data_IF_342766874916
#
_entry.id   IF_342766874916
#
_cell.length_a   1.000
_cell.length_b   1.000
_cell.length_c   1.000
_cell.angle_alpha   90.00
_cell.angle_beta   90.00
_cell.angle_gamma   90.00
#
_symmetry.space_group_name_H-M   'P 1'
#
loop_
_entity.id
_entity.type
_entity.pdbx_description
1 polymer ?
#
# COMPACT_ATOMS: atom_id res chain seq x y z
N UNK A 1 25.91 3.13 -22.38
CA UNK A 1 24.60 3.55 -21.83
C UNK A 1 24.18 4.13 -23.73
N UNK A 2 22.52 3.69 -23.22
CA UNK A 2 21.88 3.90 -24.49
C UNK A 2 21.61 5.29 -24.83
N UNK A 3 21.87 6.17 -26.03
CA UNK A 3 21.84 7.12 -26.52
C UNK A 3 20.69 8.22 -25.90
N UNK A 4 19.50 7.18 -26.29
CA UNK A 4 18.19 7.47 -25.89
C UNK A 4 18.20 7.95 -24.37
N UNK A 5 18.42 6.61 -23.42
CA UNK A 5 18.80 6.98 -22.09
C UNK A 5 19.92 8.15 -21.43
N UNK A 6 20.63 8.31 -21.87
CA UNK A 6 21.11 9.62 -21.64
C UNK A 6 20.27 10.76 -22.21
N UNK A 7 19.73 10.56 -23.62
CA UNK A 7 18.91 11.95 -23.67
C UNK A 7 17.69 12.30 -22.20
N UNK A 8 17.62 11.08 -22.17
CA UNK A 8 16.58 11.49 -20.86
C UNK A 8 16.61 11.95 -19.68
N UNK A 9 18.04 11.28 -19.13
CA UNK A 9 18.65 11.95 -17.77
C UNK A 9 19.47 13.08 -18.24
N UNK A 10 19.50 13.71 -19.29
CA UNK A 10 19.92 15.40 -19.16
C UNK A 10 18.69 16.07 -19.35
N UNK A 11 17.40 15.21 -19.83
CA UNK A 11 16.58 15.93 -19.58
C UNK A 11 15.61 16.22 -18.03
N UNK A 12 16.16 15.27 -17.85
CA UNK A 12 15.33 15.28 -16.25
C UNK A 12 16.21 16.00 -15.59
N UNK A 13 17.69 15.77 -15.67
CA UNK A 13 18.33 17.25 -15.19
C UNK A 13 18.20 18.61 -15.69
N UNK A 14 17.98 18.81 -16.27
CA UNK A 14 18.02 20.00 -17.22
C UNK A 14 16.06 20.73 -16.30
N UNK A 15 15.30 19.81 -16.09
CA UNK A 15 13.83 19.90 -15.55
C UNK A 15 14.36 20.14 -14.41
N UNK A 16 14.73 19.30 -13.72
CA UNK A 16 14.84 19.54 -12.04
C UNK A 16 15.85 21.25 -12.02
N UNK A 17 16.77 21.41 -12.71
CA UNK A 17 17.71 22.43 -12.24
C UNK A 17 16.61 23.67 -12.83
N UNK A 18 16.17 23.71 -14.00
CA UNK A 18 15.46 24.76 -14.34
C UNK A 18 14.08 24.98 -13.64
N UNK A 19 13.45 24.20 -12.91
CA UNK A 19 12.26 24.70 -12.03
C UNK A 19 12.91 25.49 -11.07
N UNK A 20 13.94 24.53 -10.26
CA UNK A 20 14.45 25.19 -9.07
C UNK A 20 15.12 27.02 -9.52
N UNK A 21 15.80 27.13 -10.66
CA UNK A 21 16.08 28.34 -11.26
C UNK A 21 14.86 29.28 -11.34
N UNK A 22 13.97 28.71 -11.62
CA UNK A 22 12.61 29.50 -11.92
C UNK A 22 12.22 29.88 -10.59
N UNK A 23 11.91 29.10 -9.71
CA UNK A 23 11.36 29.82 -8.30
C UNK A 23 12.65 29.76 -7.74
N UNK A 24 13.00 30.82 -8.15
CA UNK A 24 14.01 31.86 -7.64
C UNK A 24 15.64 30.99 -6.68
N UNK A 25 15.33 29.86 -6.83
CA UNK A 25 16.14 28.39 -6.03
C UNK A 25 16.02 28.09 -5.26
N UNK A 26 14.42 27.80 -5.19
CA UNK A 26 13.34 26.91 -4.20
C UNK A 26 12.75 25.65 -5.31
N UNK A 27 12.27 24.43 -4.53
CA UNK A 27 11.15 23.44 -5.30
C UNK A 27 10.29 24.52 -5.44
N UNK A 28 9.57 23.97 -6.44
CA UNK A 28 8.08 24.24 -6.77
C UNK A 28 7.23 24.04 -5.99
N UNK A 29 5.74 24.35 -5.92
CA UNK A 29 4.90 24.58 -5.08
C UNK A 29 4.04 23.21 -5.43
N UNK A 30 4.11 21.94 -4.54
CA UNK A 30 3.75 20.69 -4.56
C UNK A 30 4.63 19.82 -4.63
N UNK A 31 5.95 20.00 -4.82
CA UNK A 31 6.76 18.95 -4.25
C UNK A 31 7.96 19.32 -5.29
N UNK A 32 9.43 18.79 -5.30
CA UNK A 32 10.32 18.98 -5.86
C UNK A 32 10.46 17.63 -6.68
N UNK A 33 10.90 17.75 -8.21
CA UNK A 33 11.47 16.84 -8.34
C UNK A 33 12.70 16.36 -8.18
N UNK A 34 13.31 14.96 -8.53
CA UNK A 34 14.29 14.21 -7.55
C UNK A 34 15.40 14.93 -8.53
N UNK A 35 16.22 15.45 -7.39
CA UNK A 35 17.56 16.35 -7.13
C UNK A 35 17.33 17.15 -6.96
N UNK A 36 16.19 18.10 -6.62
CA UNK A 36 15.53 19.52 -6.63
C UNK A 36 16.62 20.30 -5.35
N UNK A 37 16.90 19.46 -4.18
CA UNK A 37 18.02 19.80 -3.34
C UNK A 37 19.40 19.86 -3.57
N UNK A 38 19.58 19.15 -4.67
CA UNK A 38 21.37 18.97 -5.65
C UNK A 38 21.04 20.54 -6.07
N UNK A 39 19.77 20.99 -7.06
CA UNK A 39 19.85 21.82 -7.22
C UNK A 39 19.70 23.01 -6.99
N UNK A 40 19.35 23.24 -5.61
CA UNK A 40 19.11 24.27 -4.73
C UNK A 40 20.79 24.57 -4.10
N UNK A 41 21.20 23.85 -3.79
CA UNK A 41 22.86 23.77 -3.09
C UNK A 41 23.23 24.75 -4.81
N UNK A 42 23.28 23.68 -5.71
CA UNK A 42 24.49 24.43 -6.80
C UNK A 42 23.42 26.15 -7.22
N UNK A 43 22.34 26.22 -7.30
CA UNK A 43 21.94 27.62 -7.67
C UNK A 43 21.96 28.60 -6.68
N UNK A 44 22.63 27.93 -5.31
CA UNK A 44 22.89 28.81 -4.24
C UNK A 44 24.32 29.42 -3.90
N UNK A 45 25.39 28.93 -4.99
CA UNK A 45 26.66 29.15 -5.63
C UNK A 45 26.76 30.26 -6.20
N UNK A 46 27.71 31.31 -5.19
CA UNK A 46 28.09 32.65 -5.79
C UNK A 46 29.17 32.62 -7.31
N UNK A 47 28.61 33.58 -8.18
CA UNK A 47 29.84 33.19 -9.41
C UNK A 47 29.43 31.98 -10.64
N UNK A 48 28.27 31.55 -10.95
CA UNK A 48 27.45 30.62 -11.67
C UNK A 48 28.20 30.81 -12.98
N UNK A 49 28.53 29.61 -13.86
CA UNK A 49 29.10 29.52 -14.86
C UNK A 49 28.06 28.31 -15.67
N UNK A 50 27.87 28.40 -16.70
CA UNK A 50 27.09 27.73 -17.41
C UNK A 50 27.72 26.57 -17.45
N UNK A 51 27.03 25.36 -17.31
CA UNK A 51 26.53 23.99 -16.65
C UNK A 51 26.79 22.83 -17.77
N UNK A 52 27.25 22.02 -17.97
CA UNK A 52 27.51 20.62 -18.18
C UNK A 52 26.93 19.66 -17.59
N UNK A 53 25.55 19.44 -18.30
CA UNK A 53 24.37 18.93 -17.46
C UNK A 53 25.00 17.15 -17.54
N UNK A 54 26.06 16.75 -19.07
CA UNK A 54 26.67 15.55 -18.88
C UNK A 54 27.07 14.96 -17.38
N UNK A 55 27.94 15.98 -16.64
CA UNK A 55 29.02 15.82 -15.61
C UNK A 55 28.22 15.96 -14.39
N UNK A 56 27.28 16.78 -14.26
CA UNK A 56 26.35 17.25 -13.35
C UNK A 56 25.44 16.22 -12.60
N UNK A 57 25.73 15.40 -11.87
CA UNK A 57 25.69 14.12 -10.73
C UNK A 57 24.41 14.89 -9.56
N UNK A 58 23.44 14.85 -9.70
CA UNK A 58 22.31 15.77 -9.07
C UNK A 58 21.52 14.38 -8.34
N UNK A 59 21.87 12.62 -9.20
CA UNK A 59 21.44 12.00 -8.03
C UNK A 59 22.54 10.41 -8.53
N UNK A 60 22.23 9.54 -7.06
CA UNK A 60 23.42 8.71 -7.33
C UNK A 60 23.19 7.65 -7.56
N UNK A 61 22.41 7.31 -8.90
CA UNK A 61 21.93 6.42 -9.20
C UNK A 61 22.23 6.88 -10.79
N UNK A 62 22.90 5.42 -11.36
CA UNK A 62 23.06 5.71 -12.77
C UNK A 62 22.70 6.05 -13.83
N UNK A 63 21.34 5.62 -13.60
CA UNK A 63 20.17 5.76 -14.45
C UNK A 63 19.46 7.02 -14.10
N UNK A 64 19.92 7.89 -12.88
CA UNK A 64 19.00 9.01 -12.96
C UNK A 64 17.61 8.48 -12.07
N UNK A 65 16.78 9.29 -11.96
CA UNK A 65 15.26 8.70 -11.41
C UNK A 65 14.17 7.62 -12.64
N UNK A 66 14.75 7.97 -13.75
CA UNK A 66 14.27 6.71 -14.69
C UNK A 66 14.22 5.79 -14.15
N UNK A 67 15.20 5.33 -13.68
CA UNK A 67 15.35 3.81 -13.02
C UNK A 67 14.52 3.16 -11.92
N UNK A 68 14.04 4.18 -10.89
CA UNK A 68 12.87 4.43 -9.92
C UNK A 68 11.34 4.14 -10.34
N UNK A 69 11.33 4.96 -11.54
CA UNK A 69 9.96 4.87 -12.02
C UNK A 69 10.06 3.60 -13.55
N UNK A 70 11.08 3.28 -14.15
CA UNK A 70 11.03 1.84 -15.01
C UNK A 70 9.35 1.33 -15.24
N UNK A 71 9.65 0.42 -13.93
CA UNK A 71 8.64 -0.23 -13.76
C UNK A 71 7.26 0.29 -13.92
N UNK A 72 6.74 1.66 -13.40
CA UNK A 72 5.46 2.10 -13.31
C UNK A 72 5.20 2.78 -14.59
N UNK A 73 6.34 3.32 -14.99
CA UNK A 73 5.91 3.71 -16.48
C UNK A 73 5.45 2.39 -17.42
N UNK A 74 6.31 1.40 -17.42
CA UNK A 74 5.61 0.05 -18.27
C UNK A 74 4.79 -0.24 -17.55
N UNK A 75 4.18 -0.65 -16.30
CA UNK A 75 2.86 -0.62 -15.96
C UNK A 75 1.16 0.25 -16.59
N UNK A 76 2.30 1.30 -16.61
CA UNK A 76 1.08 1.91 -17.11
C UNK A 76 0.89 2.02 -18.16
N UNK A 77 1.45 1.10 -19.23
CA UNK A 77 1.05 0.85 -20.64
C UNK A 77 1.65 1.88 -21.67
N UNK A 78 3.18 3.14 -21.38
CA UNK A 78 3.22 3.86 -22.24
C UNK A 78 4.55 3.43 -23.02
N UNK A 79 5.02 2.10 -22.77
CA UNK A 79 5.87 1.11 -24.03
C UNK A 79 4.70 -0.11 -24.67
N UNK A 80 5.18 0.30 -25.96
CA UNK A 80 4.74 -1.17 -26.46
C UNK A 80 5.21 -2.59 -26.09
N UNK A 81 4.19 -3.06 -25.92
CA UNK A 81 4.61 -4.53 -25.54
C UNK A 81 4.98 -5.27 -26.69
N UNK A 82 5.94 -6.17 -27.17
CA UNK A 82 6.15 -6.91 -28.13
C UNK A 82 4.74 -8.39 -28.13
N UNK A 83 4.28 -8.08 -29.59
CA UNK A 83 3.10 -8.95 -30.00
C UNK A 83 3.62 -10.22 -29.24
N UNK A 84 3.33 -10.63 -28.08
CA UNK A 84 2.82 -11.95 -27.80
C UNK A 84 1.93 -12.94 -28.68
N UNK A 85 2.89 -13.33 -29.74
CA UNK A 85 1.92 -13.81 -31.29
C UNK A 85 0.87 -14.44 -30.46
N UNK A 86 -0.45 -14.66 -31.08
CA UNK A 86 -1.61 -15.33 -30.60
C UNK A 86 -1.82 -16.11 -29.51
N UNK A 87 -2.22 -15.42 -28.29
CA UNK A 87 -2.98 -16.04 -27.16
C UNK A 87 -4.06 -16.53 -27.12
N UNK A 88 -4.22 -16.90 -28.22
CA UNK A 88 -5.65 -17.65 -28.48
C UNK A 88 -5.90 -18.92 -27.82
N UNK A 89 -4.81 -19.56 -27.57
CA UNK A 89 -4.81 -21.05 -26.73
C UNK A 89 -4.13 -21.27 -25.57
N UNK A 90 -4.08 -19.90 -24.76
CA UNK A 90 -3.55 -19.42 -23.26
C UNK A 90 -5.22 -19.76 -22.29
N UNK A 91 -4.99 -21.21 -21.81
CA UNK A 91 -5.91 -21.57 -20.47
C UNK A 91 -6.24 -20.32 -20.02
N UNK A 92 -7.91 -19.99 -19.69
CA UNK A 92 -8.04 -19.06 -19.11
C UNK A 92 -7.53 -18.63 -17.82
N UNK A 93 -6.85 -20.16 -16.78
CA UNK A 93 -6.33 -20.05 -15.36
C UNK A 93 -4.47 -19.88 -15.54
N UNK A 94 -3.93 -19.06 -16.32
CA UNK A 94 -2.71 -19.29 -16.45
C UNK A 94 -2.35 -17.82 -15.95
N UNK A 95 -2.35 -17.46 -14.59
CA UNK A 95 -0.78 -16.87 -13.95
C UNK A 95 -0.69 -15.43 -14.93
N UNK A 96 -0.56 -14.54 -13.45
CA UNK A 96 -0.02 -12.91 -13.39
C UNK A 96 1.59 -12.96 -13.43
N UNK A 97 1.98 -14.40 -13.48
CA UNK A 97 3.43 -14.71 -13.89
C UNK A 97 4.05 -14.26 -14.70
N UNK A 98 3.39 -13.57 -15.82
CA UNK A 98 3.86 -12.98 -17.00
C UNK A 98 4.24 -11.52 -16.75
N UNK A 99 3.38 -11.04 -15.60
CA UNK A 99 3.53 -9.70 -15.40
C UNK A 99 4.70 -9.22 -14.84
N UNK A 100 5.56 -10.26 -14.11
CA UNK A 100 6.83 -9.91 -13.27
C UNK A 100 8.25 -10.39 -14.17
N UNK A 101 8.32 -11.36 -15.38
CA UNK A 101 9.01 -10.93 -16.53
C UNK A 101 9.26 -10.13 -16.05
N UNK A 102 10.08 -9.11 -15.88
CA UNK A 102 10.47 -7.59 -16.60
C UNK A 102 10.50 -7.51 -17.62
N UNK A 103 9.69 -6.70 -18.00
CA UNK A 103 9.45 -6.49 -19.61
C UNK A 103 10.46 -5.39 -19.85
N UNK A 104 11.72 -6.29 -19.72
CA UNK A 104 13.24 -5.48 -20.56
C UNK A 104 12.15 -4.72 -22.37
N UNK A 105 12.51 -3.06 -21.71
CA UNK A 105 12.65 -2.16 -22.65
C UNK A 105 13.02 -2.27 -22.88
N UNK A 106 12.59 -4.39 -24.31
CA UNK A 106 13.52 -4.51 -25.47
C UNK A 106 13.36 -3.89 -26.57
N UNK A 107 12.00 -3.55 -26.83
CA UNK A 107 11.98 -2.48 -28.18
C UNK A 107 12.29 -0.87 -27.78
N UNK A 108 12.43 -1.02 -26.61
CA UNK A 108 12.31 1.25 -26.27
C UNK A 108 11.25 2.04 -26.93
N UNK A 109 10.45 1.59 -27.81
CA UNK A 109 8.83 2.19 -28.31
C UNK A 109 7.90 2.55 -27.37
N UNK A 110 7.66 3.61 -27.77
CA UNK A 110 6.07 4.32 -26.71
C UNK A 110 5.23 3.82 -27.29
N UNK A 111 4.39 3.28 -26.43
CA UNK A 111 2.80 2.93 -27.32
C UNK A 111 2.07 4.19 -27.52
N UNK A 112 0.71 4.12 -28.20
CA UNK A 112 0.15 5.21 -28.25
C UNK A 112 -0.39 5.83 -27.46
N UNK A 113 -0.45 5.77 -25.94
CA UNK A 113 -0.65 6.48 -25.33
C UNK A 113 0.64 6.74 -24.54
N UNK A 114 1.63 6.35 -24.90
CA UNK A 114 3.43 7.05 -24.58
C UNK A 114 3.65 7.89 -25.37
N UNK A 115 3.14 8.08 -26.95
CA UNK A 115 3.21 8.53 -27.90
C UNK A 115 2.59 10.36 -27.59
N UNK A 116 1.35 9.79 -27.34
CA UNK A 116 0.27 11.12 -26.79
C UNK A 116 0.61 12.03 -25.69
N UNK A 117 1.19 11.12 -24.34
CA UNK A 117 1.86 12.16 -23.46
C UNK A 117 3.09 12.51 -23.94
N UNK A 118 3.96 11.68 -24.57
CA UNK A 118 4.98 12.66 -24.84
C UNK A 118 4.92 14.04 -26.09
N UNK A 119 4.09 13.65 -26.78
CA UNK A 119 3.10 15.04 -27.36
C UNK A 119 2.64 15.98 -27.00
N UNK A 120 2.51 15.96 -25.74
CA UNK A 120 1.32 16.67 -25.26
C UNK A 120 2.68 17.80 -23.94
N UNK A 121 3.44 16.95 -23.47
CA UNK A 121 4.80 17.39 -23.06
C UNK A 121 5.47 18.48 -23.99
N UNK A 122 5.97 18.08 -24.95
CA UNK A 122 6.37 18.52 -26.26
C UNK A 122 5.87 19.90 -26.44
N UNK A 123 3.98 20.05 -26.60
CA UNK A 123 3.97 21.41 -27.27
C UNK A 123 4.02 21.93 -25.75
N UNK A 124 4.01 21.73 -24.41
CA UNK A 124 3.74 22.45 -23.75
C UNK A 124 5.19 23.22 -23.49
N UNK A 125 6.64 22.52 -23.76
CA UNK A 125 7.93 23.41 -24.00
C UNK A 125 8.02 23.67 -25.38
N UNK A 126 7.17 23.96 -25.87
CA UNK A 126 7.67 24.03 -27.32
C UNK A 126 8.04 25.51 -27.69
N UNK A 127 9.22 25.52 -28.27
CA UNK A 127 10.23 27.00 -28.39
C UNK A 127 11.07 27.48 -27.14
N UNK A 128 11.30 26.40 -26.49
CA UNK A 128 11.84 26.84 -25.30
C UNK A 128 13.50 26.26 -26.01
N UNK A 129 14.35 27.34 -25.77
CA UNK A 129 15.66 27.40 -26.61
C UNK A 129 16.28 25.94 -25.98
N UNK A 130 16.30 25.19 -25.15
CA UNK A 130 16.68 24.01 -24.83
C UNK A 130 16.65 22.94 -25.30
N UNK A 131 15.36 22.89 -26.12
CA UNK A 131 15.12 21.81 -27.48
C UNK A 131 15.65 22.22 -28.81
N UNK A 132 16.29 23.45 -28.42
CA UNK A 132 17.12 23.48 -30.26
C UNK A 132 18.62 22.98 -30.13
N UNK A 133 18.85 22.63 -28.29
CA UNK A 133 20.15 22.10 -28.07
C UNK A 133 20.42 20.92 -28.10
N UNK A 134 21.87 20.25 -28.52
CA UNK A 134 22.34 19.30 -28.14
C UNK A 134 23.07 19.35 -26.68
N UNK A 135 22.33 18.98 -25.79
CA UNK A 135 22.86 19.03 -23.83
C UNK A 135 24.27 18.24 -23.83
N UNK A 136 24.81 17.43 -24.71
CA UNK A 136 26.07 16.53 -24.85
C UNK A 136 27.23 17.34 -25.43
N UNK A 137 26.89 18.53 -26.00
CA UNK A 137 27.98 19.43 -26.80
C UNK A 137 28.45 20.61 -26.27
N UNK A 138 27.71 21.21 -25.35
CA UNK A 138 28.32 22.25 -24.92
C UNK A 138 27.58 22.83 -23.15
N UNK A 139 28.21 23.50 -22.56
CA UNK A 139 27.73 23.78 -21.09
C UNK A 139 26.49 25.01 -21.58
N UNK A 140 25.32 24.52 -20.54
CA UNK A 140 24.05 25.09 -20.78
C UNK A 140 24.12 26.36 -20.11
N UNK A 141 23.74 27.49 -20.41
CA UNK A 141 23.70 28.95 -19.54
C UNK A 141 22.22 28.81 -18.41
N UNK A 142 22.45 28.93 -17.12
CA UNK A 142 20.95 29.06 -16.16
C UNK A 142 19.89 29.97 -17.09
N UNK A 143 20.04 31.09 -17.41
CA UNK A 143 19.19 31.61 -18.30
C UNK A 143 18.08 30.63 -19.32
N UNK A 144 18.64 30.01 -19.83
CA UNK A 144 18.29 29.25 -21.15
C UNK A 144 17.63 27.92 -20.34
N UNK A 145 17.92 27.09 -18.89
CA UNK A 145 17.81 26.26 -18.09
C UNK A 145 16.34 26.78 -17.15
N UNK A 146 16.52 28.32 -17.09
CA UNK A 146 15.27 28.81 -16.19
C UNK A 146 14.37 28.69 -17.68
N UNK A 147 14.56 29.48 -18.74
CA UNK A 147 13.83 29.50 -19.48
C UNK A 147 12.55 28.34 -20.09
N UNK A 148 13.15 26.89 -20.09
CA UNK A 148 12.74 25.70 -19.62
C UNK A 148 12.08 25.68 -18.40
N UNK A 149 12.84 25.62 -17.49
CA UNK A 149 12.20 25.33 -15.94
C UNK A 149 10.61 26.34 -16.05
N UNK A 150 10.75 27.58 -16.51
CA UNK A 150 9.20 28.32 -16.37
C UNK A 150 8.20 27.14 -17.18
N UNK A 151 8.47 26.73 -17.87
CA UNK A 151 7.42 25.43 -18.85
C UNK A 151 7.13 24.21 -18.30
N UNK A 152 8.32 23.89 -18.11
CA UNK A 152 9.01 22.36 -17.75
C UNK A 152 8.16 22.52 -16.23
N UNK A 153 8.12 23.11 -15.09
CA UNK A 153 8.24 23.29 -13.92
C UNK A 153 6.95 22.41 -13.87
N UNK A 154 6.80 21.32 -12.55
CA UNK A 154 5.95 20.26 -12.26
C UNK A 154 4.59 21.49 -11.77
N UNK A 155 4.86 22.11 -10.75
CA UNK A 155 3.67 23.11 -10.58
C UNK A 155 2.73 23.93 -12.25
N UNK A 156 3.67 24.51 -13.08
CA UNK A 156 3.24 24.98 -14.27
C UNK A 156 2.82 23.57 -15.13
N UNK A 157 3.01 22.61 -15.05
CA UNK A 157 2.20 21.55 -15.44
C UNK A 157 0.49 20.83 -14.87
N UNK A 158 0.39 21.50 -13.89
CA UNK A 158 -0.79 21.35 -12.82
C UNK A 158 -2.10 22.52 -12.77
N UNK A 159 -1.93 23.04 -13.72
CA UNK A 159 -3.52 23.62 -14.22
C UNK A 159 -4.25 23.16 -14.71
N UNK A 160 -5.52 23.08 -14.06
CA UNK A 160 -6.45 21.68 -14.03
C UNK A 160 -6.56 22.11 -15.89
N UNK A 161 -6.67 23.09 -16.55
CA UNK A 161 -6.95 23.27 -18.04
C UNK A 161 -5.91 22.76 -18.78
N UNK A 162 -4.70 22.07 -18.22
CA UNK A 162 -3.61 21.72 -19.10
C UNK A 162 -3.34 20.71 -20.29
N UNK A 163 -2.36 21.33 -21.11
CA UNK A 163 -2.36 19.92 -22.31
C UNK A 163 -2.12 18.32 -21.89
N UNK A 164 -1.60 18.56 -20.54
CA UNK A 164 -1.58 16.52 -20.43
C UNK A 164 -2.60 16.47 -19.29
N UNK A 165 -3.48 17.20 -18.97
CA UNK A 165 -4.94 16.91 -18.22
C UNK A 165 -5.72 15.56 -18.65
N UNK A 166 -5.95 15.62 -20.18
CA UNK A 166 -6.55 14.26 -20.81
C UNK A 166 -5.72 13.40 -20.72
N UNK A 167 -4.86 13.67 -21.85
CA UNK A 167 -3.64 12.28 -21.78
C UNK A 167 -3.26 11.98 -20.21
N UNK A 168 -3.49 12.49 -19.39
CA UNK A 168 -2.87 11.65 -17.79
C UNK A 168 -3.93 10.78 -17.46
N UNK A 169 -5.65 11.37 -17.65
CA UNK A 169 -6.63 10.55 -17.29
C UNK A 169 -7.18 9.53 -18.38
N UNK A 170 -6.48 9.75 -19.02
CA UNK A 170 -6.64 8.48 -20.37
C UNK A 170 -5.66 7.35 -20.10
N UNK A 171 -4.69 7.88 -19.25
CA UNK A 171 -3.32 6.51 -18.69
C UNK A 171 -3.63 6.45 -17.40
N UNK A 172 -4.37 6.84 -16.66
CA UNK A 172 -4.81 6.83 -14.84
C UNK A 172 -6.00 5.63 -15.17
N UNK A 173 -7.28 6.43 -15.83
CA UNK A 173 -8.39 5.71 -15.56
C UNK A 173 -8.79 5.21 -17.00
N UNK A 174 -7.99 4.61 -17.93
CA UNK A 174 -7.88 3.30 -18.55
C UNK A 174 -9.01 3.20 -19.87
N UNK A 175 -9.46 4.44 -20.05
CA UNK A 175 -10.85 4.58 -20.55
C UNK A 175 -10.02 3.60 -22.15
N UNK A 176 -11.15 2.45 -22.17
CA UNK A 176 -10.87 1.42 -23.16
C UNK A 176 -10.50 0.26 -23.43
N UNK A 177 -10.16 0.22 -22.22
CA UNK A 177 -9.30 -1.43 -21.97
C UNK A 177 -10.61 -1.98 -21.38
N UNK A 178 -11.32 -3.09 -21.63
CA UNK A 178 -11.71 -4.03 -21.34
C UNK A 178 -10.96 -5.36 -20.68
N UNK A 179 -11.40 -5.46 -19.48
CA UNK A 179 -10.83 -7.14 -19.34
C UNK A 179 -11.06 -6.62 -17.24
N UNK A 180 -11.49 -7.53 -16.52
CA UNK A 180 -11.73 -7.48 -15.14
C UNK A 180 -10.71 -8.33 -14.51
N UNK A 181 -9.67 -9.08 -15.20
CA UNK A 181 -7.92 -9.33 -14.15
C UNK A 181 -7.01 -8.50 -14.86
N UNK A 182 -7.40 -7.40 -16.08
CA UNK A 182 -6.49 -6.08 -16.22
C UNK A 182 -5.87 -5.59 -15.22
N UNK A 183 -4.45 -5.30 -14.73
CA UNK A 183 -3.96 -4.65 -13.48
C UNK A 183 -4.31 -3.14 -14.23
N UNK A 184 -4.67 -2.66 -15.53
CA UNK A 184 -4.60 -1.20 -15.33
C UNK A 184 -6.46 -1.09 -15.21
N UNK A 185 -7.55 -1.97 -15.61
CA UNK A 185 -8.76 -2.41 -14.85
C UNK A 185 -9.11 -1.93 -13.22
N UNK A 186 -7.70 -2.56 -12.92
CA UNK A 186 -7.73 -2.65 -11.13
C UNK A 186 -7.57 -1.57 -10.50
N UNK A 187 -6.31 -1.10 -11.47
CA UNK A 187 -5.97 0.43 -10.78
C UNK A 187 -6.76 1.53 -11.56
N UNK A 188 -7.35 1.59 -12.40
CA UNK A 188 -8.37 2.64 -12.78
C UNK A 188 -9.95 2.34 -11.67
N UNK A 189 -10.17 0.85 -11.38
CA UNK A 189 -11.31 0.90 -10.17
C UNK A 189 -10.65 1.83 -8.73
N UNK A 190 -9.62 1.26 -8.50
CA UNK A 190 -8.77 1.61 -6.89
C UNK A 190 -8.96 3.33 -7.22
N UNK A 191 -8.58 3.79 -8.35
CA UNK A 191 -8.43 5.47 -8.82
C UNK A 191 -9.94 5.99 -8.09
N UNK A 192 -11.10 5.16 -8.54
CA UNK A 192 -12.72 5.37 -8.65
C UNK A 192 -12.82 5.03 -7.43
N UNK A 193 -12.34 4.08 -6.48
CA UNK A 193 -13.01 4.33 -5.20
C UNK A 193 -12.62 4.95 -4.52
N UNK A 194 -10.74 5.29 -4.34
CA UNK A 194 -10.64 6.35 -3.91
C UNK A 194 -11.12 7.86 -4.18
N UNK A 195 -11.18 8.03 -5.10
CA UNK A 195 -12.21 9.68 -5.58
C UNK A 195 -13.49 9.62 -4.53
N UNK A 196 -14.44 8.16 -5.12
CA UNK A 196 -15.62 8.11 -4.13
C UNK A 196 -15.39 8.57 -2.71
N UNK A 197 -14.22 7.47 -2.16
CA UNK A 197 -13.99 8.02 -0.77
C UNK A 197 -14.14 9.00 -0.47
N UNK A 198 -13.20 10.33 -1.17
CA UNK A 198 -12.60 11.49 -1.22
C UNK A 198 -13.83 12.33 -0.81
N UNK A 199 -15.03 11.99 -2.00
CA UNK A 199 -16.69 12.54 -1.92
C UNK A 199 -16.67 12.07 -0.94
N UNK A 200 -17.00 11.08 -0.13
CA UNK A 200 -17.89 10.95 1.16
C UNK A 200 -17.30 11.00 2.01
N UNK A 201 -16.05 11.07 2.44
CA UNK A 201 -15.40 11.86 3.20
C UNK A 201 -15.66 13.42 3.37
N UNK A 202 -15.68 14.11 2.45
CA UNK A 202 -15.53 15.74 2.05
C UNK A 202 -17.41 16.05 2.31
N UNK A 203 -18.37 14.99 1.99
CA UNK A 203 -19.35 15.33 2.23
C UNK A 203 -20.19 15.01 3.61
N UNK A 204 -18.68 14.27 4.55
CA UNK A 204 -19.30 14.73 5.84
C UNK A 204 -18.26 15.53 6.73
N UNK A 205 -17.73 16.20 6.32
CA UNK A 205 -16.75 17.26 6.82
C UNK A 205 -15.12 16.71 7.18
N UNK A 206 -14.52 15.62 6.73
CA UNK A 206 -13.44 14.70 6.67
C UNK A 206 -12.49 14.88 5.53
N UNK A 207 -11.54 14.94 5.75
CA UNK A 207 -10.14 14.84 4.57
C UNK A 207 -9.93 13.24 4.40
N UNK A 208 -9.54 13.10 3.39
CA UNK A 208 -9.50 11.85 2.98
C UNK A 208 -7.82 11.26 3.20
N UNK A 209 -7.76 10.14 4.27
CA UNK A 209 -6.93 10.05 4.95
C UNK A 209 -6.43 8.19 4.56
N UNK A 210 -5.48 7.64 5.09
CA UNK A 210 -5.14 5.91 5.00
C UNK A 210 -6.14 5.59 6.02
N UNK A 211 -6.42 6.00 6.88
CA UNK A 211 -7.19 5.46 7.85
C UNK A 211 -8.96 5.79 7.71
N UNK A 212 -8.98 6.72 7.56
CA UNK A 212 -10.02 7.13 6.48
C UNK A 212 -10.46 6.23 5.50
N UNK A 213 -9.61 5.73 4.39
CA UNK A 213 -9.98 5.26 3.45
C UNK A 213 -9.86 3.22 3.94
N UNK A 214 -9.11 3.14 4.90
CA UNK A 214 -9.05 1.90 5.65
C UNK A 214 -10.83 1.63 6.41
N UNK A 215 -11.29 2.41 7.05
CA UNK A 215 -12.45 2.76 7.71
C UNK A 215 -14.17 2.01 7.13
N UNK A 216 -13.34 3.12 5.47
CA UNK A 216 -14.37 3.02 4.47
C UNK A 216 -14.43 1.50 3.85
N UNK A 217 -13.27 1.23 3.66
CA UNK A 217 -12.84 -0.59 2.54
C UNK A 217 -13.13 -1.15 3.74
N UNK A 218 -12.49 -1.32 4.96
CA UNK A 218 -12.24 -2.61 5.58
C UNK A 218 -13.41 -2.83 6.30
N UNK A 219 -14.10 -1.88 7.09
CA UNK A 219 -14.86 -1.83 8.29
C UNK A 219 -16.35 -1.10 7.43
N UNK A 220 -16.27 -0.70 6.10
CA UNK A 220 -17.70 0.12 5.53
C UNK A 220 -18.33 1.22 6.42
N UNK A 221 -17.39 2.28 6.93
CA UNK A 221 -18.14 2.65 7.54
C UNK A 221 -17.06 4.47 7.83
N UNK A 222 -17.50 5.59 8.68
CA UNK A 222 -16.65 6.54 9.34
C UNK A 222 -16.85 6.89 10.40
N UNK A 223 -15.96 7.62 10.85
CA UNK A 223 -16.06 7.99 12.28
C UNK A 223 -16.00 9.24 12.44
N UNK A 224 -16.84 9.90 12.72
CA UNK A 224 -16.80 11.11 12.73
C UNK A 224 -15.90 12.23 14.45
N UNK A 225 -15.21 12.95 13.72
CA UNK A 225 -14.43 14.02 14.89
C UNK A 225 -15.62 14.58 16.31
N UNK A 226 -16.73 14.98 15.90
CA UNK A 226 -17.19 15.81 17.09
C UNK A 226 -18.59 15.29 17.79
N UNK A 227 -18.83 13.80 17.67
CA UNK A 227 -19.85 12.94 18.47
C UNK A 227 -19.04 11.95 19.05
N UNK A 228 -18.72 11.46 20.03
CA UNK A 228 -18.40 10.11 19.96
C UNK A 228 -18.84 9.02 20.51
N UNK A 229 -19.87 8.74 19.51
CA UNK A 229 -21.06 7.91 18.79
C UNK A 229 -21.29 7.96 17.33
N UNK A 230 -21.13 8.94 16.71
CA UNK A 230 -21.83 9.48 15.33
C UNK A 230 -20.68 8.61 14.23
N UNK A 231 -21.26 7.90 14.03
CA UNK A 231 -20.58 6.32 12.86
C UNK A 231 -21.77 6.66 11.72
N UNK A 232 -20.87 6.42 10.47
CA UNK A 232 -21.86 6.73 9.44
C UNK A 232 -21.38 5.36 8.54
N UNK A 233 -22.17 4.44 8.03
CA UNK A 233 -22.31 3.41 7.70
C UNK A 233 -21.90 3.64 5.71
N UNK A 234 -21.22 3.38 5.48
CA UNK A 234 -20.73 3.66 4.10
C UNK A 234 -20.45 2.33 2.94
N UNK A 235 -21.37 2.87 1.93
CA UNK A 235 -22.10 1.75 1.24
C UNK A 235 -21.22 2.13 -0.41
N UNK A 236 -20.40 1.84 -0.99
CA UNK A 236 -19.99 1.97 -2.50
C UNK A 236 -20.94 1.82 -3.43
N UNK A 237 -21.06 2.00 -4.60
CA UNK A 237 -21.67 1.63 -5.88
C UNK A 237 -21.35 0.63 -6.21
N UNK A 238 -22.14 -0.31 -7.09
CA UNK A 238 -22.51 -2.03 -6.96
C UNK A 238 -21.18 -1.91 -8.13
N UNK A 239 -20.79 -1.05 -8.71
CA UNK A 239 -19.17 -1.35 -9.67
C UNK A 239 -18.15 -1.09 -9.13
N UNK A 240 -18.08 -0.42 -7.94
CA UNK A 240 -16.74 -0.50 -6.96
C UNK A 240 -16.76 -1.53 -6.24
N UNK A 241 -17.73 -2.21 -5.94
CA UNK A 241 -17.53 -3.32 -5.01
C UNK A 241 -16.76 -4.03 -4.95
N UNK A 242 -16.38 -4.83 -6.13
CA UNK A 242 -15.71 -5.51 -6.17
C UNK A 242 -13.86 -5.16 -5.93
N UNK A 243 -13.28 -3.52 -6.33
CA UNK A 243 -11.87 -3.32 -5.78
C UNK A 243 -12.08 -2.90 -4.70
N UNK A 244 -13.41 -2.54 -4.02
CA UNK A 244 -13.37 -2.19 -2.44
C UNK A 244 -13.51 -3.73 -1.50
N UNK A 245 -14.02 -4.49 -1.99
CA UNK A 245 -13.50 -6.05 -1.01
C UNK A 245 -11.90 -6.49 -1.70
N UNK A 246 -11.27 -6.58 -2.51
CA UNK A 246 -9.81 -6.35 -2.91
C UNK A 246 -9.13 -6.29 -1.97
N UNK A 247 -9.80 -4.43 -1.40
CA UNK A 247 -9.22 -3.62 -0.75
C UNK A 247 -9.09 -4.59 1.05
N UNK A 248 -10.65 -4.51 1.29
CA UNK A 248 -10.65 -5.40 2.14
C UNK A 248 -9.75 -6.45 2.74
N UNK A 249 -9.19 -7.21 1.43
CA UNK A 249 -8.53 -8.45 1.73
C UNK A 249 -7.04 -8.06 1.75
N UNK A 250 -6.49 -6.55 1.30
CA UNK A 250 -5.60 -6.11 1.43
C UNK A 250 -4.93 -5.73 3.07
N UNK A 251 -6.17 -5.23 3.50
CA UNK A 251 -5.67 -4.83 5.12
C UNK A 251 -6.32 -5.93 5.84
N UNK A 252 -6.79 -6.93 5.41
CA UNK A 252 -6.53 -7.99 6.13
C UNK A 252 -4.75 -8.82 6.30
N UNK A 253 -4.44 -8.69 5.13
CA UNK A 253 -2.87 -9.00 5.25
C UNK A 253 -2.17 -8.25 6.19
N UNK A 254 -2.70 -6.76 6.07
CA UNK A 254 -1.83 -5.43 6.51
C UNK A 254 -1.93 -5.94 8.47
N UNK A 255 -3.09 -6.28 8.65
CA UNK A 255 -3.46 -6.49 10.25
C UNK A 255 -2.66 -7.83 10.54
N UNK A 256 -2.98 -8.97 9.84
CA UNK A 256 -2.15 -10.55 9.66
C UNK A 256 -0.63 -10.21 10.08
N UNK A 257 0.02 -9.34 9.34
CA UNK A 257 1.51 -8.79 8.91
C UNK A 257 1.70 -8.32 10.51
N UNK A 258 1.00 -7.14 11.01
CA UNK A 258 1.27 -6.81 12.71
C UNK A 258 1.84 -7.43 13.49
N UNK A 259 0.62 -8.49 13.52
CA UNK A 259 0.08 -9.69 14.42
C UNK A 259 1.38 -10.62 14.48
N UNK A 260 1.74 -10.87 13.00
CA UNK A 260 3.04 -12.15 13.15
C UNK A 260 4.09 -11.42 13.34
N UNK A 261 4.44 -10.39 13.26
CA UNK A 261 5.74 -9.88 13.49
C UNK A 261 5.47 -9.10 15.16
N UNK A 262 4.37 -9.02 15.69
CA UNK A 262 4.45 -8.84 16.98
C UNK A 262 5.01 -9.99 17.71
N UNK A 263 4.27 -11.68 17.85
CA UNK A 263 4.13 -13.20 17.99
C UNK A 263 5.96 -13.17 17.50
N UNK A 264 6.17 -12.93 16.69
CA UNK A 264 7.94 -13.00 15.91
C UNK A 264 8.86 -12.43 17.06
N UNK A 265 8.09 -11.13 17.22
CA UNK A 265 9.50 -10.49 18.37
C UNK A 265 9.39 -10.86 19.72
N UNK A 266 7.93 -11.49 20.14
CA UNK A 266 7.68 -12.15 20.78
C UNK A 266 8.34 -13.20 21.67
N UNK A 267 8.54 -13.90 20.47
CA UNK A 267 9.59 -14.96 20.38
C UNK A 267 10.90 -14.99 20.52
N UNK A 268 11.56 -13.90 19.80
CA UNK A 268 12.78 -13.82 19.86
C UNK A 268 13.34 -13.25 20.88
N UNK A 269 12.15 -12.20 21.98
CA UNK A 269 12.47 -11.88 23.58
C UNK A 269 12.98 -12.60 23.98
N UNK A 270 12.02 -13.92 24.06
CA UNK A 270 11.92 -14.90 24.60
C UNK A 270 13.15 -15.65 24.70
N UNK A 271 13.72 -15.66 23.61
CA UNK A 271 14.93 -16.54 23.37
C UNK A 271 16.30 -15.72 23.22
N UNK A 272 16.41 -14.52 23.81
CA UNK A 272 17.22 -13.53 24.41
C UNK A 272 17.61 -14.45 25.41
N UNK A 273 19.18 -14.73 25.28
CA UNK A 273 19.75 -14.87 26.76
C UNK A 273 19.66 -16.56 26.56
N UNK A 274 19.32 -17.28 26.00
CA UNK A 274 19.09 -19.05 26.13
C UNK A 274 19.50 -19.48 24.71
N UNK A 275 21.01 -19.51 24.62
CA UNK A 275 21.51 -19.73 23.29
C UNK A 275 21.17 -21.34 23.34
N UNK A 276 20.78 -22.27 23.89
CA UNK A 276 20.35 -23.62 23.80
C UNK A 276 19.10 -23.86 22.92
N UNK A 277 18.53 -22.50 23.42
CA UNK A 277 16.93 -22.51 22.63
C UNK A 277 15.76 -22.28 24.11
N UNK A 278 14.41 -22.72 23.48
CA UNK A 278 13.45 -22.71 24.33
C UNK A 278 12.57 -23.58 23.85
N UNK A 279 11.98 -24.44 24.51
CA UNK A 279 10.47 -25.05 24.03
C UNK A 279 9.34 -24.07 23.98
N UNK A 280 8.60 -24.49 22.82
CA UNK A 280 7.37 -23.79 22.73
C UNK A 280 6.31 -23.78 24.06
N UNK A 281 6.54 -24.49 24.84
CA UNK A 281 5.71 -24.53 26.04
C UNK A 281 6.30 -23.12 27.15
N UNK A 282 7.78 -23.33 27.27
CA UNK A 282 8.38 -22.29 27.97
C UNK A 282 8.46 -20.54 27.17
N UNK A 283 8.02 -20.55 25.72
CA UNK A 283 8.17 -19.91 25.17
C UNK A 283 6.33 -18.98 25.70
N UNK A 284 5.56 -19.69 25.35
CA UNK A 284 4.00 -19.49 25.90
C UNK A 284 4.08 -18.62 27.16
N UNK A 285 4.59 -19.70 28.28
CA UNK A 285 4.67 -19.07 29.39
C UNK A 285 5.03 -18.01 29.95
N UNK A 286 5.78 -17.26 29.10
CA UNK A 286 6.45 -15.58 28.92
C UNK A 286 5.14 -15.11 28.18
N UNK A 287 4.00 -15.29 27.67
CA UNK A 287 3.47 -14.79 27.17
C UNK A 287 2.01 -14.21 28.00
N UNK A 288 2.25 -15.29 29.67
CA UNK A 288 1.08 -14.47 30.08
C UNK A 288 1.58 -14.50 31.87
N UNK A 289 3.10 -13.93 31.68
CA UNK A 289 3.22 -13.34 33.14
C UNK A 289 2.73 -12.61 33.33
N UNK A 290 2.55 -12.13 34.77
CA UNK A 290 2.82 -11.04 35.90
C UNK A 290 2.06 -9.55 34.84
N UNK A 291 3.33 -9.03 34.27
CA UNK A 291 3.31 -7.87 33.62
C UNK A 291 2.29 -7.58 32.42
N UNK A 292 2.33 -8.91 31.64
CA UNK A 292 1.43 -9.32 30.64
C UNK A 292 -0.06 -9.45 30.99
N UNK A 293 -0.36 -9.92 32.34
CA UNK A 293 -1.88 -9.78 32.66
C UNK A 293 -2.57 -8.46 32.80
N UNK A 294 -1.25 -7.47 33.53
CA UNK A 294 -1.81 -6.21 34.60
C UNK A 294 -2.01 -5.48 33.29
N UNK A 295 -0.90 -5.32 32.39
CA UNK A 295 -1.30 -5.01 30.96
C UNK A 295 -2.42 -5.05 30.38
N UNK A 296 -2.87 -6.46 29.89
CA UNK A 296 -3.91 -6.55 29.65
C UNK A 296 -5.14 -5.59 29.79
N UNK A 297 -5.04 -6.08 31.69
CA UNK A 297 -5.92 -5.80 32.47
C UNK A 297 -6.39 -4.18 32.34
N UNK A 298 -5.22 -3.32 32.33
CA UNK A 298 -5.19 -1.75 31.87
C UNK A 298 -6.00 -1.52 30.52
N UNK A 299 -5.72 -2.33 29.55
CA UNK A 299 -6.37 -1.92 28.55
C UNK A 299 -7.96 -2.17 28.18
N UNK A 300 -8.22 -3.75 28.58
CA UNK A 300 -9.13 -4.32 28.13
C UNK A 300 -10.55 -4.06 29.39
N UNK A 301 -10.76 -3.54 30.12
CA UNK A 301 -10.83 -3.66 31.61
C UNK A 301 -11.29 -5.37 31.75
N UNK A 302 -10.60 -5.99 31.76
CA UNK A 302 -10.26 -7.69 32.08
C UNK A 302 -10.27 -7.51 33.80
N UNK A 303 -10.93 -8.64 34.39
CA UNK A 303 -10.97 -9.01 35.50
C UNK A 303 -9.14 -10.24 35.54
N UNK A 304 -8.10 -10.04 36.21
CA UNK A 304 -6.92 -10.66 35.67
C UNK A 304 -7.06 -12.16 36.51
N UNK A 305 -8.64 -12.81 36.91
CA UNK A 305 -8.23 -13.71 37.56
C UNK A 305 -8.33 -15.37 36.69
N UNK A 306 -8.18 -14.92 35.35
CA UNK A 306 -8.14 -16.30 34.60
C UNK A 306 -6.49 -15.97 34.04
N UNK A 307 -6.05 -16.85 33.81
CA UNK A 307 -4.72 -16.85 32.89
C UNK A 307 -4.94 -16.80 31.48
N UNK A 308 -4.61 -16.33 30.33
CA UNK A 308 -5.07 -15.66 28.80
C UNK A 308 -4.53 -16.87 28.26
N UNK A 309 -3.74 -17.86 28.29
CA UNK A 309 -3.52 -19.05 27.72
C UNK A 309 -4.37 -20.13 27.89
N UNK A 310 -5.20 -20.00 29.39
CA UNK A 310 -6.55 -20.86 29.98
C UNK A 310 -7.73 -20.19 29.15
N UNK A 311 -7.84 -18.97 28.83
CA UNK A 311 -9.01 -18.34 27.65
C UNK A 311 -8.78 -19.58 26.51
N UNK A 312 -10.17 -19.44 25.94
CA UNK A 312 -10.31 -20.17 24.66
C UNK A 312 -10.38 -18.77 23.77
N UNK A 313 -10.24 -18.43 22.35
CA UNK A 313 -10.29 -17.58 21.32
C UNK A 313 -11.72 -16.95 21.29
N UNK A 314 -12.75 -17.87 21.62
CA UNK A 314 -14.09 -16.82 21.83
C UNK A 314 -13.79 -16.26 23.20
N UNK A 315 -13.47 -16.31 24.19
CA UNK A 315 -13.64 -15.93 25.64
C UNK A 315 -13.11 -14.74 25.78
N UNK A 316 -11.38 -14.58 24.72
CA UNK A 316 -10.73 -13.39 24.52
C UNK A 316 -11.45 -12.80 23.81
N UNK A 317 -11.73 -12.64 22.74
CA UNK A 317 -13.07 -11.95 21.89
C UNK A 317 -14.19 -11.35 22.37
N UNK A 318 -14.74 -11.92 23.55
CA UNK A 318 -15.66 -11.66 24.22
C UNK A 318 -15.47 -10.68 24.93
N UNK A 319 -14.11 -11.01 25.78
CA UNK A 319 -13.62 -9.54 26.93
C UNK A 319 -13.43 -8.57 25.98
N UNK A 320 -13.33 -8.17 24.11
CA UNK A 320 -13.37 -6.85 23.58
C UNK A 320 -14.77 -6.56 22.86
N UNK A 321 -15.80 -7.18 23.59
CA UNK A 321 -17.15 -7.18 23.43
C UNK A 321 -17.74 -7.74 21.97
N UNK A 322 -17.25 -8.82 21.62
CA UNK A 322 -17.73 -9.31 20.43
C UNK A 322 -17.85 -11.00 20.77
N UNK A 323 -19.17 -10.68 20.61
CA UNK A 323 -20.14 -11.89 20.74
C UNK A 323 -19.81 -13.36 19.41
N UNK A 324 -18.95 -14.06 19.75
CA UNK A 324 -18.77 -15.16 18.56
C UNK A 324 -19.99 -16.32 17.74
N UNK A 325 -20.22 -16.45 19.31
CA UNK A 325 -21.40 -17.50 18.91
C UNK A 325 -22.35 -17.48 18.11
N UNK A 326 -23.40 -16.13 17.78
CA UNK A 326 -24.00 -15.81 16.85
C UNK A 326 -23.46 -15.78 15.33
N UNK A 327 -22.18 -15.17 15.23
CA UNK A 327 -21.09 -14.72 14.29
C UNK A 327 -20.95 -16.04 13.44
N UNK A 328 -20.72 -17.32 14.54
CA UNK A 328 -20.05 -18.45 13.56
C UNK A 328 -21.48 -19.37 13.07
N UNK A 329 -22.99 -19.13 13.72
CA UNK A 329 -24.26 -19.79 13.61
C UNK A 329 -24.55 -18.82 12.12
N UNK A 330 -23.88 -17.68 11.82
CA UNK A 330 -24.43 -16.76 10.29
C UNK A 330 -25.04 -16.32 10.93
N UNK A 331 -25.65 -15.90 11.85
CA UNK A 331 -26.83 -14.21 12.07
C UNK A 331 -26.31 -13.48 11.77
N UNK A 332 -27.12 -12.81 10.41
CA UNK A 332 -26.89 -11.82 9.77
C UNK A 332 -26.99 -10.37 10.99
N UNK A 333 -27.76 -10.39 11.64
CA UNK A 333 -27.69 -9.06 12.48
C UNK A 333 -26.74 -9.18 13.51
N UNK A 334 -25.23 -10.29 14.17
CA UNK A 334 -24.63 -10.18 14.22
C UNK A 334 -23.37 -10.31 13.46
N UNK A 335 -23.42 -10.13 12.13
CA UNK A 335 -22.55 -9.95 10.93
C UNK A 335 -22.83 -8.44 11.29
N UNK A 336 -23.68 -7.84 10.70
CA UNK A 336 -23.92 -6.76 11.04
C UNK A 336 -23.45 -5.74 12.00
N UNK A 337 -24.04 -6.43 13.44
CA UNK A 337 -23.23 -5.87 14.36
C UNK A 337 -21.50 -5.74 14.48
N UNK A 338 -21.55 -6.57 13.95
CA UNK A 338 -19.50 -6.55 13.77
C UNK A 338 -19.07 -5.76 12.82
N UNK A 339 -19.47 -5.04 11.61
CA UNK A 339 -19.40 -4.12 10.82
C UNK A 339 -19.50 -3.06 11.23
N UNK A 340 -20.87 -2.30 12.44
CA UNK A 340 -20.69 -1.54 13.31
C UNK A 340 -20.16 -1.44 14.44
N UNK A 341 -19.88 -2.44 15.25
CA UNK A 341 -19.38 -2.77 16.48
C UNK A 341 -17.61 -1.96 16.27
N UNK A 342 -16.93 -1.60 17.44
CA UNK A 342 -15.85 -1.26 17.42
C UNK A 342 -14.77 -1.28 16.77
N UNK A 343 -14.03 -1.02 16.28
CA UNK A 343 -13.11 -1.16 15.06
C UNK A 343 -11.74 -1.90 15.90
N UNK A 344 -12.34 -2.90 16.20
CA UNK A 344 -11.12 -3.98 17.40
C UNK A 344 -10.22 -4.15 16.76
N UNK A 345 -9.79 -4.73 15.57
CA UNK A 345 -8.59 -4.75 14.75
C UNK A 345 -7.78 -3.59 14.61
N UNK A 346 -8.12 -2.03 14.38
CA UNK A 346 -7.89 -0.87 14.46
C UNK A 346 -7.24 -0.58 15.68
N UNK A 347 -7.77 -1.25 16.71
CA UNK A 347 -7.40 -0.52 18.20
C UNK A 347 -6.25 -1.20 18.51
N UNK A 348 -5.86 -2.88 18.12
CA UNK A 348 -5.33 -3.86 18.55
C UNK A 348 -4.12 -4.06 18.24
N UNK A 349 -4.20 -3.46 16.52
CA UNK A 349 -3.43 -2.55 15.47
C UNK A 349 -2.37 -1.87 16.42
N UNK A 350 -3.13 -0.36 16.93
CA UNK A 350 -2.37 0.62 17.59
C UNK A 350 -1.15 0.56 18.64
N UNK A 351 -2.48 -0.59 19.13
CA UNK A 351 -1.26 -1.08 20.46
C UNK A 351 -0.28 -1.98 20.03
N UNK A 352 0.07 -2.55 19.32
CA UNK A 352 1.05 -3.34 18.80
C UNK A 352 1.84 -2.09 17.63
N UNK A 353 1.32 -1.38 17.45
CA UNK A 353 2.69 -0.15 16.65
C UNK A 353 3.00 0.48 17.72
N UNK A 354 2.24 1.47 18.98
CA UNK A 354 3.32 1.49 20.16
C UNK A 354 3.97 1.04 20.31
N UNK A 355 5.66 1.35 20.48
CA UNK A 355 6.83 0.62 20.74
C UNK A 355 6.38 -0.33 22.79
N UNK A 356 5.76 0.11 23.52
CA UNK A 356 5.56 -0.25 24.72
C UNK A 356 4.94 -1.11 24.78
N UNK A 357 3.94 -1.89 23.34
CA UNK A 357 3.31 -2.94 23.66
C UNK A 357 4.26 -3.94 22.71
N UNK A 358 4.35 -3.50 21.50
CA UNK A 358 5.66 -4.46 20.09
C UNK A 358 7.15 -5.02 21.14
N UNK A 359 7.29 -4.39 21.85
CA UNK A 359 8.60 -5.12 22.85
C UNK A 359 8.07 -5.23 24.31
N UNK A 360 7.35 -5.20 24.54
CA UNK A 360 6.27 -5.38 25.98
C UNK A 360 5.91 -6.39 26.65
N UNK A 361 5.72 -7.52 27.78
CA UNK A 361 5.07 -8.71 27.66
C UNK A 361 3.84 -9.19 27.58
N UNK A 362 2.96 -7.69 27.17
CA UNK A 362 1.71 -8.33 26.31
C UNK A 362 1.28 -8.59 25.23
N UNK A 363 2.84 -8.00 24.17
CA UNK A 363 2.74 -7.73 23.10
C UNK A 363 2.33 -8.91 22.14
N UNK A 364 2.42 -10.11 22.91
CA UNK A 364 1.94 -11.32 22.08
C UNK A 364 1.17 -12.15 22.25
N UNK A 365 -0.10 -11.60 23.49
CA UNK A 365 -1.50 -11.93 23.78
C UNK A 365 -2.02 -11.16 22.87
N UNK A 366 -2.23 -9.58 22.39
CA UNK A 366 -2.45 -8.64 21.98
C UNK A 366 -2.83 -9.34 20.43
N UNK A 367 -1.36 -9.78 19.90
CA UNK A 367 -1.47 -10.28 18.58
C UNK A 367 -1.90 -11.45 18.45
N UNK A 368 -2.18 -12.29 19.31
CA UNK A 368 -2.92 -13.41 19.19
C UNK A 368 -4.31 -13.26 19.01
N UNK A 369 -5.11 -11.97 20.28
CA UNK A 369 -6.14 -11.53 19.90
C UNK A 369 -6.40 -10.72 18.65
N UNK A 370 -5.62 -10.18 18.11
CA UNK A 370 -5.50 -9.67 16.69
C UNK A 370 -5.76 -11.00 15.49
N UNK A 371 -5.04 -12.05 15.64
CA UNK A 371 -5.25 -13.18 14.66
C UNK A 371 -6.61 -13.33 14.83
N UNK A 372 -7.42 -13.61 16.25
CA UNK A 372 -8.71 -14.26 16.29
C UNK A 372 -9.77 -13.20 15.80
N UNK A 373 -9.33 -12.60 16.40
CA UNK A 373 -10.19 -11.09 15.60
C UNK A 373 -10.35 -10.99 14.23
N UNK A 374 -9.61 -11.19 13.25
CA UNK A 374 -9.42 -11.09 12.09
C UNK A 374 -9.29 -12.39 11.02
N UNK A 375 -9.31 -13.63 11.82
CA UNK A 375 -9.84 -14.95 11.90
C UNK A 375 -11.80 -15.04 11.89
N UNK A 376 -11.95 -14.16 12.99
CA UNK A 376 -13.43 -14.06 12.35
C UNK A 376 -14.21 -13.30 11.75
N UNK A 377 -13.72 -12.23 11.42
CA UNK A 377 -14.41 -11.23 10.69
C UNK A 377 -13.67 -11.56 9.30
N UNK A 378 -12.97 -12.27 8.94
CA UNK A 378 -12.74 -13.14 7.71
C UNK A 378 -13.52 -13.77 7.49
N UNK A 379 -13.78 -15.35 7.86
CA UNK A 379 -15.59 -16.03 8.16
C UNK A 379 -16.61 -15.09 7.85
N UNK A 380 -16.59 -14.17 8.46
CA UNK A 380 -17.63 -14.00 8.30
C UNK A 380 -18.21 -12.31 7.56
N UNK A 381 -17.14 -11.81 7.05
CA UNK A 381 -17.47 -10.69 6.07
C UNK A 381 -16.57 -10.85 4.83
N UNK A 382 -16.36 -11.74 4.63
CA UNK A 382 -15.15 -11.97 3.13
C UNK A 382 -16.35 -12.74 2.45
N UNK A 383 -16.64 -12.11 1.33
CA UNK A 383 -17.91 -13.07 0.04
C UNK A 383 -16.94 -14.36 -0.44
N UNK A 384 -18.00 -15.25 -0.77
CA UNK A 384 -17.57 -16.56 -1.41
C UNK A 384 -16.44 -16.24 -2.02
N UNK A 385 -16.54 -15.78 -3.02
CA UNK A 385 -15.89 -15.52 -4.16
C UNK A 385 -14.66 -15.00 -3.95
N UNK A 386 -13.97 -14.29 -2.61
CA UNK A 386 -12.83 -13.67 -2.47
C UNK A 386 -11.82 -14.27 -2.04
N UNK A 387 -12.63 -15.62 -1.02
CA UNK A 387 -12.00 -16.19 0.07
C UNK A 387 -10.89 -17.31 -0.97
N UNK A 388 -9.91 -17.38 -0.30
CA UNK A 388 -8.36 -17.95 -1.12
C UNK A 388 -7.86 -17.01 -2.12
N UNK A 389 -8.19 -15.78 -2.88
CA UNK A 389 -7.90 -15.32 -4.18
C UNK A 389 -7.07 -14.94 -3.52
N UNK A 390 -6.22 -14.54 -2.67
CA UNK A 390 -5.15 -14.11 -2.38
C UNK A 390 -3.78 -15.03 -2.26
N UNK A 391 -4.63 -16.09 -2.09
CA UNK A 391 -3.35 -17.36 -2.02
C UNK A 391 -3.15 -18.35 -3.69
N UNK A 392 -4.33 -17.84 -4.55
CA UNK A 392 -3.54 -17.67 -5.75
C UNK A 392 -2.95 -16.85 -6.37
N UNK A 393 -2.52 -15.68 -5.31
CA UNK A 393 -1.50 -14.87 -6.02
C UNK A 393 -0.23 -14.47 -5.36
N UNK A 394 0.10 -15.61 -4.65
CA UNK A 394 1.23 -15.54 -3.73
C UNK A 394 2.64 -16.20 -4.39
N UNK A 395 3.61 -15.74 -4.12
CA UNK A 395 4.78 -17.18 -5.18
C UNK A 395 4.90 -18.17 -4.43
N UNK A 396 4.44 -18.12 -3.24
CA UNK A 396 4.81 -19.98 -3.03
C UNK A 396 3.51 -20.13 -1.99
N UNK A 397 2.32 -20.76 -2.51
CA UNK A 397 1.42 -21.32 -1.72
C UNK A 397 1.53 -22.08 -0.49
N UNK A 398 2.80 -22.41 -0.63
CA UNK A 398 2.76 -23.13 0.40
C UNK A 398 3.78 -22.66 1.84
N UNK A 399 4.47 -21.99 1.16
CA UNK A 399 5.28 -21.08 2.38
C UNK A 399 4.81 -19.74 2.64
N UNK A 400 3.70 -18.91 1.33
CA UNK A 400 3.18 -17.64 1.95
C UNK A 400 2.04 -17.85 3.17
N UNK A 401 2.54 -17.36 4.19
CA UNK A 401 1.50 -16.83 5.77
C UNK A 401 0.12 -16.22 4.76
N UNK A 402 -1.07 -16.58 4.72
CA UNK A 402 -2.14 -16.23 4.18
C UNK A 402 -3.45 -16.56 5.08
N UNK A 403 -4.49 -15.31 5.76
CA UNK A 403 -5.23 -15.68 6.69
C UNK A 403 -6.12 -17.22 6.11
N UNK A 404 -6.11 -17.40 4.84
CA UNK A 404 -7.34 -18.53 4.13
C UNK A 404 -6.31 -19.84 5.07
N UNK A 405 -5.10 -19.84 4.63
CA UNK A 405 -3.82 -20.62 5.17
C UNK A 405 -3.84 -21.21 6.83
N UNK A 406 -3.86 -19.94 7.51
CA UNK A 406 -3.64 -20.20 8.52
C UNK A 406 -5.31 -20.72 9.37
N UNK A 407 -6.46 -20.03 8.81
CA UNK A 407 -7.98 -20.86 9.03
C UNK A 407 -8.00 -21.94 8.43
N UNK A 408 -7.33 -22.50 7.15
CA UNK A 408 -7.19 -23.89 7.17
C UNK A 408 -6.49 -24.91 7.60
N UNK A 409 -5.21 -24.46 8.47
CA UNK A 409 -4.84 -25.40 9.52
C UNK A 409 -5.39 -25.35 10.92
N UNK A 410 -5.62 -24.34 11.74
CA UNK A 410 -6.56 -24.56 12.60
C UNK A 410 -7.87 -25.51 12.27
N UNK A 411 -8.38 -25.59 11.30
CA UNK A 411 -9.75 -26.37 11.15
C UNK A 411 -9.41 -27.28 11.02
N UNK A 412 -8.20 -27.97 10.28
CA UNK A 412 -7.55 -29.31 10.09
C UNK A 412 -6.88 -30.22 11.19
N UNK A 413 -6.81 -28.83 11.80
CA UNK A 413 -5.91 -29.34 13.22
C UNK A 413 -6.73 -29.78 14.70
N UNK A 414 -7.69 -28.62 14.58
CA UNK A 414 -8.79 -28.63 15.65
C UNK A 414 -10.40 -29.08 15.49
N UNK A 415 -10.65 -29.06 13.90
CA UNK A 415 -12.13 -28.73 13.47
C UNK A 415 -12.61 -27.17 14.00
N UNK A 416 -14.51 -27.36 14.00
CA UNK A 416 -14.60 -26.20 14.24
C UNK A 416 -14.24 -25.70 15.74
N UNK A 417 -14.32 -26.34 16.81
CA UNK A 417 -14.09 -26.49 18.04
C UNK A 417 -13.01 -25.86 18.42
N UNK A 418 -11.74 -25.10 17.78
CA UNK A 418 -10.93 -24.02 18.34
C UNK A 418 -11.02 -23.09 18.81
N UNK A 419 -12.22 -22.24 18.46
CA UNK A 419 -12.88 -21.20 19.65
C UNK A 419 -13.31 -21.83 20.94
N UNK A 420 -13.47 -22.96 20.88
CA UNK A 420 -12.93 -23.17 22.17
C UNK A 420 -12.23 -24.53 22.79
N UNK A 421 -11.03 -24.38 22.39
CA UNK A 421 -10.14 -24.77 22.89
C UNK A 421 -9.36 -23.61 23.31
N UNK A 422 -7.86 -24.28 24.27
CA UNK A 422 -7.46 -23.25 25.21
C UNK A 422 -6.22 -22.38 24.25
N UNK A 423 -6.16 -21.33 24.87
CA UNK A 423 -5.48 -20.30 23.72
C UNK A 423 -3.90 -20.73 23.55
N UNK A 424 -3.56 -21.27 24.43
CA UNK A 424 -2.26 -22.35 25.29
C UNK A 424 -1.96 -23.54 24.00
N UNK A 425 -3.22 -24.09 23.96
CA UNK A 425 -3.25 -25.16 23.04
C UNK A 425 -3.40 -25.16 21.30
N UNK A 426 -3.87 -23.82 20.81
CA UNK A 426 -4.38 -23.39 19.93
C UNK A 426 -2.84 -22.87 19.14
N UNK A 427 -1.89 -22.23 19.99
CA UNK A 427 -1.34 -21.47 19.78
C UNK A 427 0.74 -22.75 20.13
N UNK A 428 0.23 -23.38 20.58
CA UNK A 428 1.32 -24.44 20.96
C UNK A 428 1.39 -25.40 19.07
N UNK A 429 0.29 -25.36 18.24
CA UNK A 429 -0.07 -26.17 17.54
C UNK A 429 -0.38 -25.78 16.08
N UNK A 430 -0.66 -24.73 16.40
CA UNK A 430 -1.24 -23.79 15.18
C UNK A 430 0.47 -22.79 14.73
#
# INVERSE_FOLDING_TARGET
MDEVVQRVILDERAMALGAVLHHEGHPCEGGGLQGSNKAETLVSEPGRSPIDLSTWNHLQAKEGGFAAYKGSLINLGLFQAEDAEDDQDRPEDIDDEAEHASVALTSGKLSEKGEALAQSFAAAVEGAKYLDLEPTQAPITFDVLNEFGAKAGLCELREADSFDLGPLRDLFFAVGIEGLENSHYRRRMTLLLVLQAAHIADANGLELDNDTFNDMTFYRRLVLPDEAKSEIAVSFPPQLDDIAERWKIFYFHNYLTVALESLLAGVARSLRGHPAGRTIGEILDDFDDVDARMALAEHFEFKPTDSFQEMTPARSLAALGIDVAPLLQGSSSAVEALRSGEMIERRLRSLLVDTGFVRGPAGPAIAAMLLFSLALRYKCTVGDRYQGWNRQKVFNQQYDISLPGYLYALDAQFGDDWWHTSIREVMARS
#
